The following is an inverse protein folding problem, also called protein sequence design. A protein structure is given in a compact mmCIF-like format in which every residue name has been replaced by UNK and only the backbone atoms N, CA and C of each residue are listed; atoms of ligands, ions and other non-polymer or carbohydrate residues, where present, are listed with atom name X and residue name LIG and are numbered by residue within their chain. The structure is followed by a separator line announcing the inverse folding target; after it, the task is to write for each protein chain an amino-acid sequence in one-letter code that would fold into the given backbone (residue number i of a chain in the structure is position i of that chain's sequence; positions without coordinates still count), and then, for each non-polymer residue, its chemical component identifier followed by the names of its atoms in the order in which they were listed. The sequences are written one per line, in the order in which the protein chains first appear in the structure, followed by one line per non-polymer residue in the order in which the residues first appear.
data_IF_889284458263
#
_entry.id   IF_889284458263
#
_cell.length_a   1.000
_cell.length_b   1.000
_cell.length_c   1.000
_cell.angle_alpha   90.00
_cell.angle_beta   90.00
_cell.angle_gamma   90.00
#
_symmetry.space_group_name_H-M   'P 1'
#
loop_
_entity.id
_entity.type
_entity.pdbx_description
1 polymer ?
#
# COMPACT_ATOMS: atom_id res chain seq x y z
N UNK A 1 -3.09 -10.52 12.40
CA UNK A 1 -3.66 -9.04 13.28
C UNK A 1 -3.40 -7.99 12.30
N UNK A 2 -4.24 -7.02 12.42
CA UNK A 2 -4.15 -5.91 11.62
C UNK A 2 -3.67 -4.79 12.28
N UNK A 3 -3.07 -4.00 11.68
CA UNK A 3 -2.80 -2.49 12.14
C UNK A 3 -3.52 -1.30 11.68
N UNK A 4 -3.50 -0.21 12.21
CA UNK A 4 -3.88 0.96 11.60
C UNK A 4 -3.39 1.89 12.15
N UNK A 5 -2.47 3.33 11.74
CA UNK A 5 -2.23 4.59 12.27
C UNK A 5 -0.67 4.04 12.97
N UNK A 6 0.29 3.08 12.71
CA UNK A 6 1.16 2.20 13.07
C UNK A 6 0.43 1.61 14.54
N UNK A 7 -0.97 1.20 15.00
CA UNK A 7 -1.08 0.85 15.89
C UNK A 7 -1.47 -0.82 15.76
N UNK A 8 -0.95 -1.57 16.26
CA UNK A 8 -1.22 -2.99 16.33
C UNK A 8 -2.61 -3.34 17.06
N UNK A 9 -3.48 -4.20 16.41
CA UNK A 9 -4.65 -3.97 16.95
C UNK A 9 -4.62 -5.79 17.55
N UNK A 10 -5.47 -6.16 18.70
CA UNK A 10 -5.28 -7.37 19.39
C UNK A 10 -6.07 -8.76 18.76
N UNK A 11 -7.15 -8.26 17.82
CA UNK A 11 -8.18 -8.83 17.33
C UNK A 11 -7.39 -9.22 15.84
N UNK A 12 -7.82 -10.78 15.36
CA UNK A 12 -7.36 -11.63 14.22
C UNK A 12 -8.42 -11.09 13.21
N UNK A 13 -7.71 -10.87 11.92
CA UNK A 13 -8.96 -11.19 10.48
C UNK A 13 -8.93 -12.74 10.20
N UNK A 14 -9.70 -12.95 10.39
CA UNK A 14 -9.72 -14.75 9.84
C UNK A 14 -9.36 -14.46 8.28
N UNK A 15 -8.93 -15.53 7.83
CA UNK A 15 -8.42 -15.48 6.74
C UNK A 15 -6.87 -14.51 6.04
N UNK A 16 -7.34 -13.20 6.96
CA UNK A 16 -5.85 -12.43 6.07
C UNK A 16 -4.47 -13.23 5.78
N UNK A 17 -4.22 -13.74 6.79
CA UNK A 17 -2.67 -14.24 6.82
C UNK A 17 -2.81 -15.27 5.37
N UNK A 18 -3.99 -15.86 5.15
CA UNK A 18 -3.72 -17.04 3.70
C UNK A 18 -3.96 -16.13 2.70
N UNK A 19 -5.08 -15.16 2.77
CA UNK A 19 -5.23 -14.27 1.79
C UNK A 19 -4.02 -13.47 1.07
N UNK A 20 -2.98 -13.01 2.18
CA UNK A 20 -1.55 -12.10 1.97
C UNK A 20 -0.44 -13.16 1.11
N UNK A 21 -0.51 -13.98 2.02
CA UNK A 21 0.51 -15.14 1.45
C UNK A 21 -0.10 -15.51 0.02
N UNK A 22 -1.24 -15.77 -0.09
CA UNK A 22 -1.48 -16.38 -1.53
C UNK A 22 -1.30 -15.25 -2.92
N UNK A 23 -1.92 -13.91 -2.49
CA UNK A 23 -1.46 -12.69 -3.22
C UNK A 23 -0.06 -12.19 -3.41
N UNK A 24 1.00 -12.76 -2.34
CA UNK A 24 2.23 -12.69 -2.50
C UNK A 24 2.82 -13.81 -3.48
N UNK A 25 2.43 -15.11 -3.32
CA UNK A 25 2.45 -16.05 -4.23
C UNK A 25 1.85 -15.68 -5.93
N UNK A 26 0.82 -15.03 -5.73
CA UNK A 26 0.28 -14.72 -7.04
C UNK A 26 0.87 -13.35 -8.18
N UNK A 27 1.24 -12.36 -7.43
CA UNK A 27 2.19 -11.47 -7.68
C UNK A 27 3.41 -11.57 -7.98
N UNK A 28 3.91 -12.36 -7.23
CA UNK A 28 5.34 -12.58 -7.34
C UNK A 28 6.08 -13.08 -8.98
N UNK A 29 4.85 -14.04 -9.26
CA UNK A 29 4.64 -14.78 -10.45
C UNK A 29 4.47 -13.83 -11.66
N UNK A 30 3.33 -13.16 -11.13
CA UNK A 30 2.49 -11.89 -12.73
C UNK A 30 3.31 -11.56 -13.15
N UNK A 31 4.00 -10.48 -11.92
CA UNK A 31 5.15 -9.38 -12.40
C UNK A 31 6.31 -9.89 -13.20
N UNK A 32 6.44 -10.99 -13.03
CA UNK A 32 8.04 -11.30 -13.95
C UNK A 32 9.20 -10.37 -13.61
N UNK A 33 9.23 -9.82 -12.56
CA UNK A 33 10.46 -9.53 -12.23
C UNK A 33 11.20 -10.35 -10.91
N UNK A 34 12.27 -9.89 -10.96
CA UNK A 34 13.50 -10.67 -9.79
C UNK A 34 12.70 -10.16 -8.30
N UNK A 35 12.76 -10.81 -7.91
CA UNK A 35 11.76 -10.90 -6.44
C UNK A 35 12.54 -12.12 -5.40
N UNK A 36 11.99 -11.86 -3.99
CA UNK A 36 13.11 -12.68 -3.14
C UNK A 36 11.73 -13.89 -2.93
N UNK A 37 10.54 -14.32 -3.65
CA UNK A 37 9.60 -15.37 -3.10
C UNK A 37 10.42 -16.78 -3.42
N UNK A 38 10.60 -17.71 -2.58
CA UNK A 38 10.99 -18.94 -3.00
C UNK A 38 10.11 -19.98 -3.02
N UNK A 39 9.00 -19.64 -2.10
CA UNK A 39 7.78 -20.81 -2.31
C UNK A 39 7.23 -20.22 -1.28
N UNK A 40 5.48 -20.79 -1.42
CA UNK A 40 4.56 -20.93 -0.22
C UNK A 40 4.79 -22.04 0.47
N UNK A 41 4.90 -22.30 2.05
CA UNK A 41 5.33 -22.97 2.63
C UNK A 41 3.58 -23.59 3.52
N UNK A 42 2.95 -22.95 3.78
CA UNK A 42 1.92 -23.45 4.12
C UNK A 42 0.75 -22.28 3.86
N UNK A 43 -0.40 -22.26 4.75
CA UNK A 43 -1.56 -21.07 4.29
C UNK A 43 -1.08 -19.43 4.44
N UNK A 44 -0.07 -19.88 5.84
CA UNK A 44 -0.04 -18.35 6.22
C UNK A 44 1.36 -18.36 6.04
N UNK A 45 2.43 -18.92 5.48
CA UNK A 45 4.09 -18.85 5.68
C UNK A 45 3.95 -19.21 4.02
N UNK A 46 5.09 -17.85 4.08
CA UNK A 46 6.18 -18.05 2.57
C UNK A 46 7.63 -18.62 3.22
N UNK A 47 8.37 -18.94 2.21
CA UNK A 47 9.86 -18.64 1.96
C UNK A 47 10.68 -17.83 1.44
N UNK A 48 11.59 -16.99 1.39
CA UNK A 48 11.82 -15.97 0.92
C UNK A 48 13.08 -15.54 1.07
N UNK A 49 14.33 -15.25 0.46
CA UNK A 49 15.71 -15.16 0.43
C UNK A 49 15.80 -13.53 0.70
N UNK A 50 16.44 -14.03 2.30
CA UNK A 50 16.86 -12.64 3.04
C UNK A 50 17.60 -11.41 1.98
N UNK A 51 17.21 -10.39 2.32
CA UNK A 51 17.91 -9.44 1.87
C UNK A 51 18.48 -7.95 2.70
N UNK A 52 18.80 -7.29 1.96
CA UNK A 52 19.94 -6.08 2.57
C UNK A 52 18.61 -4.72 2.12
N UNK A 53 17.48 -5.00 2.74
CA UNK A 53 16.29 -3.53 2.18
C UNK A 53 16.87 -2.73 1.83
N UNK A 54 16.37 -1.90 0.91
CA UNK A 54 16.78 -0.69 0.62
C UNK A 54 15.98 0.83 1.73
N UNK A 55 16.36 1.83 2.24
CA UNK A 55 15.51 2.41 3.43
C UNK A 55 14.58 3.21 2.87
N UNK A 56 13.74 2.84 1.48
CA UNK A 56 13.03 3.73 0.98
C UNK A 56 11.59 2.88 0.57
N UNK A 57 10.64 3.51 0.74
CA UNK A 57 9.34 2.65 0.70
C UNK A 57 8.64 3.52 -1.05
N UNK A 58 8.80 2.52 -1.96
CA UNK A 58 8.15 3.25 -3.11
C UNK A 58 6.90 3.07 -3.19
N UNK A 59 6.24 4.53 -2.91
CA UNK A 59 4.69 4.77 -3.29
C UNK A 59 4.62 5.10 -4.84
N UNK A 60 3.34 4.53 -5.24
CA UNK A 60 2.70 4.72 -7.22
C UNK A 60 1.57 5.08 -6.81
N UNK A 61 1.05 6.42 -7.05
CA UNK A 61 0.12 7.07 -7.19
C UNK A 61 -0.81 7.31 -8.57
N UNK A 62 -2.04 6.53 -8.85
CA UNK A 62 -2.52 6.82 -10.10
C UNK A 62 -3.86 8.03 -9.82
N UNK A 63 -4.39 7.76 -9.08
CA UNK A 63 -4.95 9.15 -8.74
C UNK A 63 -4.49 9.88 -7.21
N UNK A 64 -5.54 11.24 -7.47
CA UNK A 64 -5.50 12.49 -6.67
C UNK A 64 -6.15 11.62 -5.22
N UNK A 65 -5.56 10.96 -3.82
CA UNK A 65 -6.04 10.98 -3.13
C UNK A 65 -5.29 10.58 -1.92
N UNK A 66 -5.79 10.18 -0.62
CA UNK A 66 -5.20 9.63 0.40
C UNK A 66 -3.98 11.12 1.20
N UNK A 67 -3.05 10.72 1.44
CA UNK A 67 -1.93 11.90 2.12
C UNK A 67 -1.24 12.38 1.18
N UNK A 68 -1.53 12.36 -0.36
CA UNK A 68 -0.93 13.66 -1.38
C UNK A 68 -1.76 14.77 -1.20
N UNK A 69 -3.37 14.41 -1.28
CA UNK A 69 -4.27 15.51 -0.92
C UNK A 69 -3.64 16.53 -0.05
N UNK A 70 -2.95 15.89 1.34
CA UNK A 70 -3.25 16.58 2.67
C UNK A 70 -1.64 17.62 2.19
N UNK A 71 -0.62 16.61 1.72
CA UNK A 71 0.42 17.40 1.32
C UNK A 71 0.67 18.11 0.20
N UNK A 72 -0.49 18.35 -0.80
CA UNK A 72 -0.36 19.31 -2.06
C UNK A 72 -1.14 20.57 -1.25
N UNK A 73 -2.14 20.28 0.04
CA UNK A 73 -2.74 21.64 0.24
C UNK A 73 -1.88 22.50 1.27
N UNK A 74 -0.50 21.60 1.72
CA UNK A 74 0.54 21.96 2.25
C UNK A 74 1.34 22.61 1.44
N UNK A 75 1.33 22.48 0.45
CA UNK A 75 2.67 22.98 -0.81
C UNK A 75 3.85 21.62 -0.83
N UNK A 76 3.95 20.63 -0.11
CA UNK A 76 4.79 19.86 0.02
C UNK A 76 5.23 18.94 -0.68
N UNK A 77 4.24 19.06 -2.05
CA UNK A 77 4.08 18.03 -3.13
C UNK A 77 3.99 19.13 -4.25
N UNK A 78 4.49 19.42 -5.65
CA UNK A 78 4.09 19.58 -6.52
C UNK A 78 3.30 18.29 -7.66
N UNK A 79 1.88 18.64 -8.03
CA UNK A 79 1.73 18.17 -8.98
C UNK A 79 1.77 18.78 -10.90
N UNK A 80 1.90 18.07 -11.52
CA UNK A 80 2.13 18.11 -13.39
C UNK A 80 0.52 19.56 -13.57
N UNK A 81 1.43 20.20 -14.41
CA UNK A 81 0.17 21.39 -14.71
C UNK A 81 -0.67 20.83 -15.42
N UNK A 82 -2.32 21.40 -15.38
CA UNK A 82 -3.59 20.44 -15.47
C UNK A 82 -3.78 18.76 -14.54
N UNK A 83 -3.13 18.79 -14.27
CA UNK A 83 -3.35 17.57 -13.48
C UNK A 83 -5.21 18.06 -12.21
N UNK A 84 -6.05 17.19 -12.50
CA UNK A 84 -7.43 17.48 -12.14
C UNK A 84 -7.04 17.24 -10.46
N UNK A 85 -7.36 18.30 -9.20
CA UNK A 85 -6.74 18.29 -7.88
C UNK A 85 -8.59 17.59 -7.12
N UNK A 86 -9.71 17.51 -8.28
CA UNK A 86 -10.91 16.84 -7.28
C UNK A 86 -10.56 15.27 -6.85
N UNK A 87 -11.13 15.08 -5.62
CA UNK A 87 -10.97 13.89 -4.65
C UNK A 87 -10.83 12.92 -5.38
N UNK A 88 -10.00 11.85 -5.45
CA UNK A 88 -10.20 10.47 -5.99
C UNK A 88 -9.98 10.77 -8.11
N UNK A 89 -9.75 12.31 -8.34
CA UNK A 89 -9.31 12.23 -9.70
C UNK A 89 -8.28 11.74 -10.05
N UNK A 90 -8.28 10.52 -11.33
CA UNK A 90 -7.13 10.04 -11.80
C UNK A 90 -5.91 11.58 -12.69
N UNK A 91 -5.13 10.68 -12.19
CA UNK A 91 -3.73 11.43 -12.34
C UNK A 91 -3.34 11.45 -13.81
N UNK A 92 -2.66 12.02 -14.41
CA UNK A 92 -3.02 12.29 -15.55
C UNK A 92 -1.65 11.40 -16.26
N UNK A 93 -0.49 11.26 -15.22
CA UNK A 93 0.56 9.61 -15.17
C UNK A 93 0.71 9.21 -13.70
N UNK A 94 0.84 8.18 -13.60
CA UNK A 94 1.08 7.76 -12.41
C UNK A 94 2.33 8.07 -11.66
N UNK A 95 2.28 8.97 -10.27
CA UNK A 95 3.16 9.40 -10.04
C UNK A 95 4.35 8.80 -9.24
N UNK A 96 5.37 8.21 -9.23
CA UNK A 96 6.44 8.24 -8.11
C UNK A 96 6.88 9.12 -6.57
N UNK A 97 6.03 9.17 -5.48
CA UNK A 97 6.11 9.61 -4.32
C UNK A 97 6.52 8.74 -3.05
N UNK A 98 7.60 8.19 -2.84
CA UNK A 98 8.54 7.51 -2.03
C UNK A 98 8.26 8.30 -0.89
N UNK A 99 8.81 7.64 0.28
CA UNK A 99 8.69 8.08 1.32
C UNK A 99 10.01 7.42 2.05
N UNK A 100 10.69 7.59 3.37
CA UNK A 100 11.84 6.80 4.12
C UNK A 100 10.86 5.54 4.70
N UNK A 101 11.59 4.50 4.72
CA UNK A 101 11.10 3.66 5.62
C UNK A 101 11.86 3.43 7.24
N UNK A 102 11.16 4.26 8.01
CA UNK A 102 11.60 4.94 9.25
C UNK A 102 10.34 4.56 10.27
N UNK A 103 10.76 5.00 11.22
CA UNK A 103 9.63 4.77 12.48
C UNK A 103 8.21 5.46 11.91
N UNK A 104 8.79 7.00 11.16
CA UNK A 104 7.50 7.69 10.67
C UNK A 104 7.96 7.69 9.21
N UNK A 105 6.96 7.46 8.44
CA UNK A 105 7.65 7.21 7.19
C UNK A 105 7.44 8.80 6.61
N UNK A 106 8.36 9.65 6.45
CA UNK A 106 8.75 10.89 5.74
C UNK A 106 8.93 10.86 4.32
N UNK A 107 7.62 11.48 3.83
CA UNK A 107 7.57 12.10 2.36
C UNK A 107 8.91 12.54 1.80
N UNK A 108 9.63 11.78 0.60
CA UNK A 108 10.71 12.27 0.32
C UNK A 108 10.54 12.72 -1.31
N UNK A 109 11.45 13.23 -2.09
CA UNK A 109 11.90 13.20 -3.23
C UNK A 109 13.24 12.79 -3.77
N UNK A 110 13.51 13.01 -5.03
CA UNK A 110 14.64 12.18 -5.47
C UNK A 110 16.35 13.04 -4.59
N UNK A 111 15.84 14.39 -4.85
CA UNK A 111 16.95 15.26 -3.80
C UNK A 111 17.53 14.89 -2.47
N UNK A 112 16.15 14.79 -1.61
CA UNK A 112 16.35 14.63 -0.41
C UNK A 112 16.72 13.20 -0.26
N UNK A 113 16.45 12.23 -0.62
CA UNK A 113 16.51 10.48 -0.96
C UNK A 113 18.57 10.95 -0.83
N UNK A 114 19.07 11.17 -2.27
CA UNK A 114 20.22 11.13 -2.69
C UNK A 114 20.55 12.20 -1.36
N UNK A 115 20.78 12.92 -0.68
CA UNK A 115 21.07 13.83 0.33
C UNK A 115 20.96 12.97 1.41
N UNK A 116 20.10 12.36 2.07
CA UNK A 116 20.29 11.28 2.90
C UNK A 116 21.06 10.04 3.05
N UNK A 117 21.48 9.96 1.56
CA UNK A 117 22.33 8.69 1.27
C UNK A 117 21.25 7.51 1.62
N UNK A 118 20.01 7.45 1.50
CA UNK A 118 18.90 6.32 1.31
C UNK A 118 19.36 5.38 0.08
N UNK A 119 19.62 5.71 -1.47
CA UNK A 119 19.99 5.03 -2.48
C UNK A 119 20.96 5.88 -3.59
N UNK A 120 21.40 5.50 -4.49
CA UNK A 120 22.31 6.33 -4.84
C UNK A 120 21.45 7.06 -6.25
N UNK A 121 21.99 7.31 -7.35
CA UNK A 121 21.30 8.35 -8.57
C UNK A 121 20.39 7.34 -9.07
N UNK A 122 21.42 6.26 -9.99
CA UNK A 122 21.06 5.15 -10.77
C UNK A 122 20.37 4.35 -9.94
N UNK A 123 20.24 4.22 -8.54
CA UNK A 123 18.60 3.16 -8.02
C UNK A 123 17.91 3.91 -7.79
N UNK A 124 17.65 5.33 -7.35
CA UNK A 124 16.73 5.98 -7.24
C UNK A 124 15.87 6.12 -8.66
N UNK A 125 16.59 5.89 -9.79
CA UNK A 125 15.77 6.03 -11.55
C UNK A 125 15.22 4.69 -11.43
N UNK A 126 16.13 3.83 -10.73
CA UNK A 126 15.63 2.53 -11.66
C UNK A 126 14.23 2.15 -11.05
N UNK A 127 14.05 2.56 -9.40
CA UNK A 127 13.25 2.59 -8.57
C UNK A 127 12.10 2.98 -9.04
N UNK A 128 12.14 4.56 -9.67
CA UNK A 128 11.12 4.61 -9.64
C UNK A 128 10.51 4.36 -11.40
N UNK A 129 11.08 4.44 -12.11
CA UNK A 129 10.84 3.33 -13.15
C UNK A 129 10.16 2.06 -13.15
N UNK A 130 10.93 1.32 -12.11
CA UNK A 130 10.38 -0.36 -12.45
C UNK A 130 9.16 0.04 -11.29
N UNK A 131 8.93 0.65 -10.32
CA UNK A 131 7.83 0.78 -9.55
C UNK A 131 6.41 1.12 -10.50
N UNK A 132 7.04 2.48 -11.10
CA UNK A 132 5.74 2.62 -12.18
C UNK A 132 5.20 1.13 -13.06
N UNK A 133 6.50 0.83 -13.85
CA UNK A 133 5.94 -0.45 -14.52
C UNK A 133 5.19 -1.47 -13.65
N UNK A 134 5.90 -1.71 -12.92
CA UNK A 134 4.69 -2.49 -11.61
C UNK A 134 3.32 -1.91 -11.69
N UNK A 135 3.24 -0.94 -11.27
CA UNK A 135 1.85 -0.41 -10.91
C UNK A 135 0.88 -0.58 -12.27
N UNK A 136 1.75 -0.21 -13.61
CA UNK A 136 0.99 0.05 -14.85
C UNK A 136 0.43 -1.48 -14.89
N UNK A 137 1.27 -2.37 -14.70
CA UNK A 137 1.39 -3.95 -14.69
C UNK A 137 -0.03 -4.47 -13.94
N UNK A 138 -0.11 -4.52 -12.76
CA UNK A 138 -1.28 -4.36 -11.88
C UNK A 138 -2.52 -3.58 -12.19
N UNK A 139 -2.20 -2.44 -12.53
CA UNK A 139 -3.36 -1.58 -12.80
C UNK A 139 -4.23 -2.48 -14.10
N UNK A 140 -3.90 -2.72 -15.11
CA UNK A 140 -4.50 -3.44 -16.15
C UNK A 140 -4.83 -4.98 -15.84
N UNK A 141 -4.39 -5.87 -14.60
CA UNK A 141 -4.78 -6.73 -14.17
C UNK A 141 -5.99 -6.41 -13.12
N UNK A 142 -5.83 -5.38 -12.18
CA UNK A 142 -7.12 -4.96 -11.36
C UNK A 142 -8.26 -4.44 -12.18
N UNK A 143 -8.04 -3.53 -13.34
CA UNK A 143 -9.14 -3.23 -14.53
C UNK A 143 -9.64 -4.56 -15.22
N UNK A 144 -9.41 -5.42 -15.73
CA UNK A 144 -9.70 -6.49 -16.24
C UNK A 144 -10.82 -7.44 -14.94
N UNK A 145 -10.41 -7.15 -13.95
CA UNK A 145 -11.09 -7.86 -12.30
C UNK A 145 -12.42 -7.01 -11.86
N UNK A 146 -12.36 -5.75 -12.34
CA UNK A 146 -13.59 -5.17 -12.03
C UNK A 146 -12.58 -3.78 -11.12
N UNK A 147 -11.72 -3.95 -11.15
CA UNK A 147 -11.20 -2.94 -10.09
C UNK A 147 -10.33 -1.78 -10.77
N UNK A 148 -10.20 -1.15 -9.92
CA UNK A 148 -9.01 0.10 -10.16
C UNK A 148 -8.15 0.17 -8.54
N UNK A 149 -6.70 0.57 -9.43
CA UNK A 149 -5.80 0.02 -8.18
C UNK A 149 -5.61 1.96 -8.20
N UNK A 150 -5.69 2.22 -6.96
CA UNK A 150 -5.37 4.00 -6.99
C UNK A 150 -4.22 4.65 -6.23
N UNK A 151 -3.43 3.41 -5.55
CA UNK A 151 -1.80 3.48 -5.15
C UNK A 151 -1.41 2.11 -4.88
N UNK A 152 -0.19 2.10 -4.79
CA UNK A 152 0.60 1.04 -4.45
C UNK A 152 2.05 1.57 -3.38
N UNK A 153 2.02 0.47 -2.72
CA UNK A 153 3.44 0.42 -1.76
C UNK A 153 4.57 -0.73 -2.10
N UNK A 154 5.17 -0.56 -2.74
CA UNK A 154 6.23 -1.11 -2.77
C UNK A 154 7.91 -1.13 -2.18
N UNK A 155 8.19 -2.37 -1.91
CA UNK A 155 9.78 -2.03 -0.93
C UNK A 155 10.53 -3.46 -1.98
N UNK A 156 11.96 -2.71 -1.73
CA UNK A 156 13.29 -3.33 -2.72
C UNK A 156 14.33 -3.65 -1.66
N UNK A 157 14.91 -4.35 -1.97
CA UNK A 157 16.30 -5.02 -1.14
C UNK A 157 17.59 -5.38 -2.65
N UNK A 158 18.98 -5.58 -1.62
CA UNK A 158 19.69 -5.87 -2.54
C UNK A 158 19.73 -7.90 -2.15
N UNK A 159 19.89 -8.34 -3.53
CA UNK A 159 20.04 -9.70 -3.39
C UNK A 159 21.43 -10.24 -4.24
N UNK A 160 22.61 -10.76 -4.11
CA UNK A 160 23.60 -11.38 -5.09
C UNK A 160 23.85 -9.76 -5.65
N UNK A 161 23.38 -8.50 -5.28
CA UNK A 161 24.39 -7.44 -5.82
C UNK A 161 23.11 -6.74 -6.70
N UNK A 162 21.70 -7.23 -7.06
CA UNK A 162 20.96 -6.61 -8.39
C UNK A 162 19.65 -6.42 -6.38
N UNK A 163 19.03 -4.95 -7.35
CA UNK A 163 18.21 -4.54 -6.47
C UNK A 163 17.05 -5.18 -7.11
N UNK A 164 16.27 -6.18 -5.70
CA UNK A 164 15.33 -7.38 -6.09
C UNK A 164 13.82 -6.88 -5.34
N UNK A 165 12.53 -6.62 -6.16
CA UNK A 165 11.55 -7.13 -5.21
C UNK A 165 10.98 -7.94 -3.84
N UNK A 166 10.78 -7.15 -3.01
CA UNK A 166 10.60 -7.71 -1.71
C UNK A 166 9.46 -7.34 -0.93
N UNK A 167 9.14 -7.58 0.53
CA UNK A 167 8.14 -7.66 1.49
C UNK A 167 7.01 -8.59 0.86
N UNK A 168 5.71 -7.84 1.16
CA UNK A 168 4.73 -8.82 0.06
C UNK A 168 3.86 -7.64 -0.60
N UNK A 169 3.25 -8.43 -1.37
CA UNK A 169 2.19 -7.25 -2.59
C UNK A 169 0.83 -7.65 -1.82
N UNK A 170 -0.05 -7.28 -1.68
CA UNK A 170 -1.08 -7.35 -1.03
C UNK A 170 -2.13 -6.63 -0.61
N UNK A 171 -3.41 -6.47 -0.18
CA UNK A 171 -4.62 -5.40 0.33
C UNK A 171 -3.94 -4.56 1.06
N UNK A 172 -2.51 -4.75 2.04
CA UNK A 172 -2.64 -3.87 2.88
C UNK A 172 -1.32 -2.88 2.68
N UNK A 173 -0.88 -3.08 0.88
CA UNK A 173 -0.17 -2.20 0.24
C UNK A 173 -0.50 -1.92 -1.06
N UNK A 174 -1.82 -1.75 -1.14
CA UNK A 174 -2.21 -1.18 -2.01
C UNK A 174 -3.96 -0.58 -1.92
N UNK A 175 -4.19 0.28 -2.33
CA UNK A 175 -6.14 0.70 -2.36
C UNK A 175 -6.59 0.07 -3.84
N UNK A 176 -7.54 -0.72 -3.89
CA UNK A 176 -8.56 -1.27 -4.73
C UNK A 176 -10.04 -0.92 -4.76
N UNK A 177 -10.21 0.06 -5.59
CA UNK A 177 -11.55 0.38 -5.41
C UNK A 177 -12.68 -0.38 -6.35
N UNK A 178 -13.76 -1.02 -6.45
CA UNK A 178 -14.80 -1.81 -7.00
C UNK A 178 -15.13 -0.20 -8.36
N UNK A 179 -14.79 -0.44 -9.68
CA UNK A 179 -15.34 -0.05 -10.81
C UNK A 179 -16.35 0.69 -10.61
N UNK A 180 -17.57 -0.46 -10.30
CA UNK A 180 -19.36 0.38 -10.57
C UNK A 180 -19.12 1.22 -9.56
N UNK A 181 -18.80 1.64 -8.50
CA UNK A 181 -19.19 2.06 -7.26
C UNK A 181 -17.99 3.46 -7.33
N UNK A 182 -17.04 3.26 -8.17
CA UNK A 182 -16.26 4.75 -8.43
C UNK A 182 -16.63 6.12 -8.96
N UNK A 183 -16.75 6.81 -7.71
CA UNK A 183 -16.96 8.54 -8.54
C UNK A 183 -16.32 9.79 -7.72
N UNK A 184 -15.76 10.54 -8.50
CA UNK A 184 -14.86 11.98 -8.65
C UNK A 184 -15.33 12.46 -7.76
N UNK A 185 -15.13 13.35 -6.92
CA UNK A 185 -15.15 14.14 -5.94
C UNK A 185 -15.88 13.31 -4.60
N UNK A 186 -15.81 12.15 -4.47
CA UNK A 186 -16.05 11.13 -3.07
C UNK A 186 -15.39 10.27 -2.56
N UNK A 187 -15.10 9.95 -1.12
CA UNK A 187 -14.68 9.17 -0.30
C UNK A 187 -15.11 7.57 -1.32
N UNK A 188 -14.24 6.79 -1.68
CA UNK A 188 -14.21 5.40 -2.46
C UNK A 188 -14.16 4.31 -1.40
N UNK A 189 -15.10 3.73 -1.78
CA UNK A 189 -15.18 2.05 -0.99
C UNK A 189 -14.06 1.15 -1.40
N UNK A 190 -12.99 1.05 -0.62
CA UNK A 190 -12.01 0.11 -1.04
C UNK A 190 -11.71 -0.65 -0.23
N UNK A 191 -11.36 -1.83 -1.31
CA UNK A 191 -11.25 -3.51 -0.86
C UNK A 191 -9.58 -3.85 0.04
N UNK A 192 -9.41 -2.95 0.87
CA UNK A 192 -8.18 -2.85 1.86
C UNK A 192 -8.90 -2.70 3.07
N UNK A 193 -7.87 -2.34 4.14
CA UNK A 193 -7.45 -2.09 5.25
C UNK A 193 -8.44 -0.29 5.56
N UNK A 194 -8.78 0.28 4.47
CA UNK A 194 -9.61 1.44 5.00
C UNK A 194 -11.27 1.64 5.78
N UNK A 195 -11.59 0.33 5.10
CA UNK A 195 -12.83 0.35 6.37
C UNK A 195 -12.47 0.24 7.85
N UNK A 196 -11.43 0.04 8.36
CA UNK A 196 -11.34 0.08 9.27
C UNK A 196 -10.32 1.39 10.21
N UNK A 197 -10.02 2.00 8.92
CA UNK A 197 -9.65 3.22 9.36
C UNK A 197 -10.91 4.42 9.41
N UNK A 198 -11.67 3.59 8.27
CA UNK A 198 -13.03 4.73 8.08
C UNK A 198 -13.57 4.74 9.55
N UNK A 199 -13.89 3.49 10.26
CA UNK A 199 -14.94 2.52 11.31
C UNK A 199 -13.78 3.87 12.71
N UNK A 200 -12.32 3.72 12.61
CA UNK A 200 -11.71 4.43 13.72
C UNK A 200 -11.97 6.15 13.54
N UNK A 201 -11.81 6.90 12.15
CA UNK A 201 -11.84 8.29 11.94
C UNK A 201 -13.58 8.44 12.64
N UNK A 202 -15.03 7.70 12.23
CA UNK A 202 -15.78 7.81 12.40
C UNK A 202 -16.25 7.76 14.12
N UNK A 203 -15.20 7.46 15.09
CA UNK A 203 -14.97 7.21 16.19
C UNK A 203 -14.44 8.03 16.93
N UNK A 204 -13.65 8.68 16.40
CA UNK A 204 -12.55 9.45 16.76
C UNK A 204 -11.31 9.04 17.33
N UNK A 205 -10.83 7.71 17.11
CA UNK A 205 -9.93 7.28 17.15
C UNK A 205 -8.76 7.85 16.69
N UNK A 206 -8.40 8.10 15.44
CA UNK A 206 -7.43 8.69 14.95
C UNK A 206 -7.07 9.98 15.62
N UNK A 207 -7.93 10.93 16.39
CA UNK A 207 -6.89 12.21 17.12
C UNK A 207 -6.61 11.67 18.51
N UNK A 208 -7.58 10.68 19.05
CA UNK A 208 -6.93 10.07 20.21
C UNK A 208 -5.34 9.45 20.06
N UNK A 209 -5.22 8.78 18.83
CA UNK A 209 -3.79 8.47 18.92
C UNK A 209 -2.72 9.10 18.33
N UNK A 210 -3.33 10.50 17.63
CA UNK A 210 -2.55 11.49 17.59
C UNK A 210 -2.08 12.11 18.96
N UNK A 211 -3.20 12.61 19.68
CA UNK A 211 -2.66 13.44 20.88
C UNK A 211 -2.09 12.65 21.87
N UNK A 212 -2.30 11.14 22.20
CA UNK A 212 -1.10 10.06 22.72
C UNK A 212 0.19 10.22 22.61
N UNK A 213 0.35 10.16 21.14
CA UNK A 213 1.70 10.42 20.45
C UNK A 213 2.64 11.85 20.94
N UNK A 214 1.48 12.80 20.52
CA UNK A 214 2.17 14.00 21.19
C UNK A 214 2.23 14.33 22.69
N UNK A 215 2.01 13.50 23.30
CA UNK A 215 1.66 13.32 25.15
C UNK A 215 3.29 12.30 25.30
N UNK A 216 3.67 11.57 23.94
CA UNK A 216 5.00 10.37 24.64
C UNK A 216 4.08 9.36 25.05
N UNK A 217 2.83 9.04 25.05
CA UNK A 217 2.14 7.58 25.25
C UNK A 217 2.02 6.32 24.49
N UNK A 218 1.93 5.72 24.49
CA UNK A 218 1.64 4.32 23.17
C UNK A 218 0.28 4.57 23.36
N UNK A 219 -0.58 4.73 22.02
CA UNK A 219 -1.64 4.32 21.81
C UNK A 219 -2.34 3.40 22.26
N UNK A 220 -3.67 3.34 22.67
CA UNK A 220 -4.48 2.32 23.37
C UNK A 220 -5.13 2.01 22.08
N UNK A 221 -5.24 0.77 21.34
CA UNK A 221 -6.20 0.11 20.31
C UNK A 221 -7.40 0.30 20.86
N UNK A 222 -8.67 0.76 20.43
CA UNK A 222 -10.00 0.48 20.87
C UNK A 222 -10.13 -1.02 20.25
N UNK A 223 -11.01 -2.13 21.36
CA UNK A 223 -11.32 -3.05 20.37
C UNK A 223 -12.24 -3.38 18.63
N UNK A 224 -11.51 -3.99 17.84
CA UNK A 224 -12.90 -3.78 16.70
C UNK A 224 -14.13 -4.57 16.75
N UNK A 225 -15.28 -4.34 16.38
CA UNK A 225 -16.51 -4.93 16.31
C UNK A 225 -16.45 -6.12 15.33
N UNK A 226 -17.23 -7.32 15.70
CA UNK A 226 -17.48 -8.39 14.98
C UNK A 226 -17.77 -7.99 13.38
N UNK A 227 -18.73 -6.98 13.68
CA UNK A 227 -19.16 -6.99 12.20
C UNK A 227 -18.21 -5.90 11.39
N UNK A 228 -16.94 -5.37 11.83
CA UNK A 228 -15.91 -4.56 11.11
C UNK A 228 -15.37 -5.88 10.55
N UNK A 229 -14.97 -6.61 11.54
CA UNK A 229 -13.82 -7.86 10.98
C UNK A 229 -14.09 -9.02 10.27
N UNK A 230 -15.69 -8.99 9.99
CA UNK A 230 -16.34 -9.63 9.08
C UNK A 230 -16.30 -8.88 7.64
N UNK A 231 -16.75 -7.91 7.73
CA UNK A 231 -16.78 -6.79 6.49
C UNK A 231 -15.00 -6.83 6.02
N UNK A 232 -14.46 -6.69 6.71
CA UNK A 232 -12.39 -7.07 6.45
C UNK A 232 -12.22 -8.45 5.70
N UNK A 233 -13.02 -9.60 6.47
CA UNK A 233 -12.36 -10.59 6.09
C UNK A 233 -13.04 -11.03 4.57
N UNK A 234 -14.40 -10.10 4.21
CA UNK A 234 -15.27 -10.36 2.99
C UNK A 234 -14.59 -9.96 2.18
N UNK A 235 -13.84 -8.84 2.41
CA UNK A 235 -13.12 -7.38 1.04
C UNK A 235 -11.68 -8.32 0.95
N UNK A 236 -11.13 -9.14 1.83
CA UNK A 236 -10.03 -9.73 1.11
C UNK A 236 -10.23 -11.01 0.68
N UNK A 237 -10.69 -11.50 1.20
CA UNK A 237 -11.39 -12.38 -0.02
C UNK A 237 -12.03 -12.60 -1.09
N UNK A 238 -12.80 -11.43 -1.40
CA UNK A 238 -13.29 -11.23 -2.53
C UNK A 238 -12.07 -10.60 -3.74
N UNK A 239 -11.68 -9.53 -2.88
CA UNK A 239 -10.28 -8.92 -3.84
C UNK A 239 -9.69 -10.05 -4.33
N UNK A 240 -8.98 -11.08 -3.34
CA UNK A 240 -8.72 -12.19 -4.31
C UNK A 240 -8.62 -12.88 -5.22
N UNK A 241 -10.26 -13.44 -4.54
CA UNK A 241 -10.84 -14.23 -5.87
C UNK A 241 -11.26 -13.29 -6.97
N UNK A 242 -11.40 -12.12 -7.32
CA UNK A 242 -11.94 -11.39 -8.62
C UNK A 242 -10.64 -11.25 -8.88
N UNK A 243 -9.37 -10.94 -8.11
CA UNK A 243 -8.25 -10.45 -8.96
C UNK A 243 -7.53 -11.59 -9.48
N UNK A 244 -7.39 -12.94 -8.84
CA UNK A 244 -6.83 -14.18 -9.56
C UNK A 244 -7.81 -15.01 -10.13
N UNK A 245 -8.78 -15.18 -10.31
CA UNK A 245 -9.64 -15.85 -10.48
C UNK A 245 -9.85 -17.39 -9.31
N UNK A 246 -8.87 -17.34 -8.73
CA UNK A 246 -9.11 -18.68 -7.68
C UNK A 246 -9.71 -18.46 -6.25
N UNK A 247 -10.40 -19.69 -6.34
CA UNK A 247 -11.27 -19.46 -4.92
C UNK A 247 -9.75 -19.50 -3.47
N UNK A 248 -10.18 -18.97 -2.40
CA UNK A 248 -9.43 -19.40 -1.28
C UNK A 248 -9.20 -20.42 -0.89
#
# INVERSE_FOLDING_TARGET
RVSAYDVKFKEDIPKKGEVLCKFAEFWFDKLSISNHFVKRQSNTEIIVNKMKMLPIECVVRGYFYGSLISRWKKGEVQLPAGTDTTLAAKLLEPIFDPTTKSEHDIPIDKQKALQMRLVTDEQYAWLEKTSIDIYKKMSEIADKAGFILADLKLEFGILDGKITLGDSIGPDEYRLWPKNYYQIGKTQESFDKQILRDWLTEHGYQKQFDDARDAGQEPIPPSIPLEIIQKMTDRYVTAYEKLTGHTL
#
